data_IF_805221458390
#
_entry.id   IF_805221458390
#
_cell.length_a   1.000
_cell.length_b   1.000
_cell.length_c   1.000
_cell.angle_alpha   90.00
_cell.angle_beta   90.00
_cell.angle_gamma   90.00
#
_symmetry.space_group_name_H-M   'P 1'
#
loop_
_entity.id
_entity.type
_entity.pdbx_description
1 polymer ?
#
# COMPACT_ATOMS: atom_id res chain seq x y z
N UNK A 1 -32.62 -3.35 17.95
CA UNK A 1 -33.09 -3.09 16.77
C UNK A 1 -31.61 -3.48 15.59
N UNK A 2 -30.95 -2.34 16.09
CA UNK A 2 -29.60 -2.49 14.98
C UNK A 2 -28.93 -3.37 15.22
N UNK A 3 -28.49 -4.39 16.54
CA UNK A 3 -27.45 -5.15 16.79
C UNK A 3 -28.14 -6.44 16.44
N UNK A 4 -29.46 -6.77 16.37
CA UNK A 4 -29.91 -8.04 15.84
C UNK A 4 -29.84 -8.19 14.35
N UNK A 5 -30.17 -7.33 13.71
CA UNK A 5 -29.90 -7.23 11.91
C UNK A 5 -28.26 -7.20 11.44
N UNK A 6 -27.82 -6.85 12.59
CA UNK A 6 -26.16 -7.09 12.52
C UNK A 6 -25.95 -8.48 12.76
N UNK A 7 -26.13 -9.07 13.54
CA UNK A 7 -25.86 -10.61 13.93
C UNK A 7 -26.72 -11.59 13.07
N UNK A 8 -27.51 -11.71 12.65
CA UNK A 8 -28.27 -11.54 11.47
C UNK A 8 -27.29 -11.98 9.69
N UNK A 9 -27.07 -10.62 9.63
CA UNK A 9 -26.17 -10.32 8.31
C UNK A 9 -24.59 -11.01 8.66
N UNK A 10 -24.31 -11.24 9.59
CA UNK A 10 -22.85 -11.69 9.58
C UNK A 10 -23.42 -13.59 9.50
N UNK A 11 -24.35 -13.51 10.09
CA UNK A 11 -24.72 -15.32 10.22
C UNK A 11 -24.53 -15.81 9.27
N UNK A 12 -25.95 -14.93 8.02
CA UNK A 12 -25.71 -15.40 6.55
C UNK A 12 -24.35 -15.15 5.66
N UNK A 13 -23.99 -13.99 5.94
CA UNK A 13 -22.31 -13.93 5.30
C UNK A 13 -21.72 -15.44 5.31
N UNK A 14 -21.54 -15.77 6.82
CA UNK A 14 -20.70 -16.83 7.47
C UNK A 14 -21.58 -17.86 7.13
N UNK A 15 -22.67 -18.57 6.81
CA UNK A 15 -23.02 -19.70 6.38
C UNK A 15 -23.03 -19.29 4.27
N UNK A 16 -22.79 -18.21 4.00
CA UNK A 16 -22.58 -18.18 2.80
C UNK A 16 -21.11 -18.45 2.34
N UNK A 17 -20.21 -18.24 3.35
CA UNK A 17 -19.11 -18.42 2.94
C UNK A 17 -17.96 -19.76 3.10
N UNK A 18 -18.92 -20.55 4.62
CA UNK A 18 -18.85 -22.03 5.08
C UNK A 18 -19.02 -22.59 3.63
N UNK A 19 -20.06 -22.47 2.92
CA UNK A 19 -21.14 -23.38 1.93
C UNK A 19 -20.05 -23.31 0.63
N UNK A 20 -19.78 -21.68 0.17
CA UNK A 20 -18.75 -21.77 -0.77
C UNK A 20 -17.03 -22.08 -0.57
N UNK A 21 -16.50 -22.03 0.64
CA UNK A 21 -14.98 -23.26 1.13
C UNK A 21 -15.54 -24.86 0.70
N UNK A 22 -16.78 -24.92 1.54
CA UNK A 22 -17.39 -26.46 1.36
C UNK A 22 -17.30 -27.07 -0.34
N UNK A 23 -17.87 -26.36 -1.21
CA UNK A 23 -17.90 -26.04 -2.14
C UNK A 23 -16.30 -26.43 -3.12
N UNK A 24 -15.64 -25.68 -2.47
CA UNK A 24 -13.84 -25.08 -3.31
C UNK A 24 -13.37 -26.61 -2.55
N UNK A 25 -13.65 -26.71 -1.46
CA UNK A 25 -12.89 -28.50 -0.85
C UNK A 25 -13.37 -29.55 -1.47
N UNK A 26 -14.96 -29.66 -1.88
CA UNK A 26 -14.89 -30.88 -2.61
C UNK A 26 -14.79 -31.23 -4.13
N UNK A 27 -14.34 -29.82 -4.71
CA UNK A 27 -13.94 -29.45 -6.08
C UNK A 27 -12.49 -30.16 -6.26
N UNK A 28 -11.56 -29.35 -4.96
CA UNK A 28 -10.17 -29.62 -4.77
C UNK A 28 -9.89 -31.10 -4.71
N UNK A 29 -10.86 -32.20 -3.85
CA UNK A 29 -10.61 -33.64 -3.83
C UNK A 29 -10.63 -34.10 -5.18
N UNK A 30 -12.20 -33.90 -5.78
CA UNK A 30 -12.07 -34.74 -7.31
C UNK A 30 -11.45 -34.26 -7.85
N UNK A 31 -10.48 -32.96 -8.13
CA UNK A 31 -9.42 -32.88 -9.02
C UNK A 31 -8.29 -33.15 -8.76
N UNK A 32 -7.64 -33.68 -7.60
CA UNK A 32 -6.77 -34.46 -6.75
C UNK A 32 -6.51 -35.79 -6.75
N UNK A 33 -7.48 -36.39 -6.84
CA UNK A 33 -8.24 -37.83 -7.18
C UNK A 33 -7.75 -38.29 -8.74
N UNK A 34 -8.20 -37.56 -9.69
CA UNK A 34 -8.56 -37.01 -10.85
C UNK A 34 -6.67 -37.14 -11.19
N UNK A 35 -5.89 -36.44 -10.76
CA UNK A 35 -4.33 -36.18 -11.12
C UNK A 35 -3.36 -37.15 -10.07
N UNK A 36 -3.88 -38.19 -9.60
CA UNK A 36 -3.02 -39.30 -8.64
C UNK A 36 -2.89 -40.12 -10.16
N UNK A 37 -4.04 -40.20 -10.72
CA UNK A 37 -4.22 -41.70 -11.86
C UNK A 37 -3.41 -41.14 -13.28
N UNK A 38 -3.06 -39.66 -13.51
CA UNK A 38 -2.32 -39.66 -14.66
C UNK A 38 -0.67 -38.68 -14.00
N UNK A 39 0.23 -39.72 -13.78
CA UNK A 39 1.40 -39.20 -13.25
C UNK A 39 2.39 -38.80 -14.39
N UNK A 40 1.63 -38.23 -15.17
CA UNK A 40 2.91 -37.63 -16.37
C UNK A 40 2.50 -36.23 -16.76
N UNK A 41 3.41 -35.32 -15.85
CA UNK A 41 3.48 -33.90 -16.02
C UNK A 41 2.45 -33.03 -16.82
N UNK A 42 1.40 -32.93 -16.68
CA UNK A 42 0.19 -32.39 -16.54
C UNK A 42 -0.14 -31.98 -15.86
N UNK A 43 -0.06 -30.68 -14.68
CA UNK A 43 -0.27 -29.75 -13.45
C UNK A 43 -2.06 -30.15 -13.58
N UNK A 44 -2.12 -30.14 -11.95
CA UNK A 44 -3.52 -30.15 -11.68
C UNK A 44 -4.53 -29.03 -12.06
N UNK A 45 -4.04 -27.82 -12.53
CA UNK A 45 -4.83 -27.05 -13.39
C UNK A 45 -4.63 -27.64 -15.25
N UNK A 46 -5.87 -26.95 -15.36
CA UNK A 46 -6.02 -26.92 -17.01
C UNK A 46 -4.77 -25.59 -17.37
N UNK A 47 -4.13 -25.41 -18.36
CA UNK A 47 -3.45 -24.22 -18.95
C UNK A 47 -4.81 -23.25 -19.02
N UNK A 48 -5.58 -23.23 -19.48
CA UNK A 48 -6.94 -22.08 -18.79
C UNK A 48 -7.01 -21.43 -17.79
N UNK A 49 -7.56 -22.54 -16.80
CA UNK A 49 -7.78 -22.31 -15.56
C UNK A 49 -5.92 -21.06 -14.95
N UNK A 50 -5.02 -21.98 -15.26
CA UNK A 50 -3.74 -21.53 -15.16
C UNK A 50 -3.54 -20.15 -15.27
N UNK A 51 -4.10 -20.06 -16.92
CA UNK A 51 -3.77 -18.27 -17.03
C UNK A 51 -5.29 -16.90 -16.67
N UNK A 52 -5.56 -17.88 -16.26
CA UNK A 52 -6.82 -17.41 -15.21
C UNK A 52 -6.64 -16.63 -13.73
N UNK A 53 -5.98 -17.85 -13.35
CA UNK A 53 -5.35 -17.62 -12.34
C UNK A 53 -4.10 -16.51 -11.67
N UNK A 54 -3.58 -16.56 -12.67
CA UNK A 54 -1.58 -15.81 -13.12
C UNK A 54 -2.68 -14.33 -13.19
N UNK A 55 -3.51 -14.32 -14.06
CA UNK A 55 -4.46 -12.58 -14.39
C UNK A 55 -4.83 -11.89 -13.09
N UNK A 56 -5.68 -12.90 -12.02
CA UNK A 56 -6.24 -12.62 -10.87
C UNK A 56 -5.12 -12.50 -9.95
N UNK A 57 -3.93 -13.18 -9.89
CA UNK A 57 -2.83 -13.14 -8.77
C UNK A 57 -2.43 -11.50 -9.55
N UNK A 58 -1.98 -11.21 -11.11
CA UNK A 58 -1.55 -9.86 -11.20
C UNK A 58 -2.74 -8.57 -10.86
N UNK A 59 -3.70 -8.65 -11.41
CA UNK A 59 -4.43 -7.72 -10.65
C UNK A 59 -4.72 -7.52 -8.89
N UNK A 60 -4.75 -8.79 -8.83
CA UNK A 60 -4.56 -8.44 -6.96
C UNK A 60 -3.45 -7.55 -6.61
N UNK A 61 -2.33 -8.15 -7.28
CA UNK A 61 -0.86 -7.29 -6.97
C UNK A 61 -0.93 -6.35 -7.09
N UNK A 62 -1.98 -5.81 -8.41
CA UNK A 62 -1.73 -4.03 -9.03
C UNK A 62 -2.39 -3.44 -7.58
N UNK A 63 -4.10 -3.93 -7.42
CA UNK A 63 -4.61 -3.49 -6.27
C UNK A 63 -3.89 -2.67 -5.09
N UNK A 64 -3.43 -3.87 -4.27
CA UNK A 64 -2.23 -3.77 -3.12
C UNK A 64 -1.46 -3.19 -3.26
N UNK A 65 -0.86 -2.90 -4.59
CA UNK A 65 0.10 -2.00 -5.04
C UNK A 65 0.00 -0.58 -4.98
N UNK A 66 -0.99 -0.34 -5.62
CA UNK A 66 -2.08 0.92 -5.64
C UNK A 66 -3.01 1.41 -4.29
N UNK A 67 -3.25 0.23 -3.51
CA UNK A 67 -3.60 0.66 -1.76
C UNK A 67 -2.38 1.53 -1.25
N UNK A 68 -1.13 0.59 -1.44
CA UNK A 68 0.08 0.77 -0.60
C UNK A 68 0.49 2.39 -1.08
N UNK A 69 0.33 2.48 -2.44
CA UNK A 69 0.61 3.98 -3.08
C UNK A 69 -0.66 4.88 -2.12
N UNK A 70 -1.64 4.86 -1.79
CA UNK A 70 -2.04 5.83 -1.22
C UNK A 70 -1.80 6.05 0.39
N UNK A 71 -1.64 4.63 0.76
CA UNK A 71 -1.40 4.94 2.20
C UNK A 71 -0.43 5.49 2.13
N UNK A 72 0.86 5.61 1.42
CA UNK A 72 2.10 6.19 1.47
C UNK A 72 2.05 8.04 1.44
N UNK A 73 0.94 7.93 0.37
CA UNK A 73 0.61 9.29 0.11
C UNK A 73 -0.08 10.24 0.93
N UNK A 74 -0.72 9.39 1.76
CA UNK A 74 -1.65 9.76 3.06
C UNK A 74 -1.00 10.23 4.30
N UNK A 75 -0.13 9.40 4.35
CA UNK A 75 1.56 9.33 5.22
C UNK A 75 2.34 10.67 4.64
N UNK A 76 2.96 10.54 4.07
CA UNK A 76 3.21 11.41 3.46
C UNK A 76 2.41 13.24 3.68
N UNK A 77 1.27 12.91 3.21
CA UNK A 77 0.78 14.48 3.69
C UNK A 77 0.53 14.86 5.27
N UNK A 78 0.15 13.73 6.36
CA UNK A 78 0.04 13.61 7.34
C UNK A 78 1.72 14.35 8.21
N UNK A 79 2.68 13.54 7.56
CA UNK A 79 4.03 14.04 7.62
C UNK A 79 4.12 15.71 7.30
N UNK A 80 4.12 15.88 6.37
CA UNK A 80 4.09 17.64 5.80
C UNK A 80 3.44 18.30 6.87
N UNK A 81 2.16 18.22 7.28
CA UNK A 81 1.40 18.65 7.72
C UNK A 81 2.02 18.96 9.28
N UNK A 82 2.09 17.76 9.72
CA UNK A 82 3.04 17.90 11.34
C UNK A 82 4.41 18.91 10.99
N UNK A 83 5.14 18.70 10.52
CA UNK A 83 6.19 18.90 10.28
C UNK A 83 6.32 20.95 9.32
N UNK A 84 5.52 20.89 8.95
CA UNK A 84 4.66 22.18 8.25
C UNK A 84 4.44 23.23 9.29
N UNK A 85 3.30 22.58 9.98
CA UNK A 85 2.35 23.42 11.13
C UNK A 85 1.77 24.39 10.05
N UNK A 86 1.16 25.33 11.22
CA UNK A 86 0.18 26.58 11.01
C UNK A 86 1.42 27.43 10.00
N UNK A 87 0.59 27.93 9.20
CA UNK A 87 1.12 29.62 8.94
C UNK A 87 1.58 30.78 10.20
N UNK A 88 2.76 30.92 10.16
CA UNK A 88 2.74 32.16 11.18
C UNK A 88 1.54 33.70 11.08
N UNK A 89 1.08 33.97 12.53
CA UNK A 89 -0.04 35.38 12.08
C UNK A 89 1.22 36.38 12.22
N UNK A 90 0.62 36.82 10.76
CA UNK A 90 1.56 38.23 10.44
C UNK A 90 0.76 39.11 10.65
N UNK A 91 -0.36 39.19 10.72
CA UNK A 91 -1.76 40.60 10.78
C UNK A 91 -1.62 41.71 11.93
N UNK A 92 -1.08 40.98 13.00
CA UNK A 92 -0.90 41.54 14.51
C UNK A 92 0.86 41.70 14.35
N UNK A 93 1.70 41.49 13.99
CA UNK A 93 2.88 41.48 14.24
C UNK A 93 3.57 42.67 14.44
N UNK A 94 4.25 43.04 15.04
CA UNK A 94 5.10 44.29 15.29
C UNK A 94 6.76 44.25 14.69
N UNK A 95 6.98 45.12 13.99
CA UNK A 95 7.85 45.44 12.82
C UNK A 95 9.55 44.18 13.26
N UNK A 96 9.40 44.46 14.38
CA UNK A 96 10.34 43.56 15.32
C UNK A 96 9.89 41.81 15.18
N UNK A 97 8.98 41.68 15.63
CA UNK A 97 8.18 40.12 15.30
C UNK A 97 8.84 40.03 14.08
N UNK A 98 7.97 40.61 13.01
CA UNK A 98 8.13 39.97 11.69
C UNK A 98 9.65 40.13 10.70
N UNK A 99 10.78 41.25 11.62
CA UNK A 99 12.07 40.83 11.38
C UNK A 99 12.68 39.24 12.12
N UNK A 100 12.51 38.79 13.32
CA UNK A 100 12.67 38.09 13.70
C UNK A 100 12.08 36.69 13.09
N UNK A 101 10.68 36.78 12.60
CA UNK A 101 10.15 35.22 11.95
C UNK A 101 10.97 35.42 10.61
N UNK A 102 11.21 36.04 10.03
CA UNK A 102 12.10 36.23 8.24
C UNK A 102 13.20 35.34 8.84
N UNK A 103 14.04 35.46 9.74
CA UNK A 103 15.14 35.33 9.89
C UNK A 103 15.36 33.82 10.65
N UNK A 104 14.18 33.46 11.74
CA UNK A 104 13.80 32.38 11.82
C UNK A 104 13.57 31.06 10.48
N UNK A 105 12.46 31.33 9.68
CA UNK A 105 12.62 31.06 7.99
C UNK A 105 13.60 30.99 7.47
N UNK A 106 14.63 31.84 7.29
CA UNK A 106 15.63 31.89 6.44
C UNK A 106 16.47 30.44 7.05
N UNK A 107 16.97 30.83 8.23
CA UNK A 107 17.59 29.74 9.20
C UNK A 107 17.34 28.46 8.51
N UNK A 108 15.83 27.85 9.18
CA UNK A 108 14.90 26.66 8.66
C UNK A 108 15.32 26.71 7.23
N UNK A 109 15.02 27.05 6.27
CA UNK A 109 15.23 27.29 5.17
C UNK A 109 16.67 26.12 4.66
N UNK A 110 17.51 26.92 4.97
CA UNK A 110 19.01 26.98 4.85
C UNK A 110 19.27 25.04 5.24
N UNK A 111 18.90 25.04 6.64
CA UNK A 111 18.96 23.84 7.09
C UNK A 111 18.26 22.67 6.17
N UNK A 112 17.22 22.99 6.08
CA UNK A 112 16.48 21.92 5.24
C UNK A 112 16.81 21.93 3.78
N UNK A 113 18.06 22.96 2.65
CA UNK A 113 18.40 22.52 2.01
C UNK A 113 19.67 21.58 2.38
N UNK A 114 20.44 21.79 2.86
CA UNK A 114 21.54 21.16 3.61
C UNK A 114 21.18 20.09 3.73
N UNK A 115 20.22 19.35 4.65
CA UNK A 115 19.50 17.85 4.70
C UNK A 115 18.89 17.70 3.59
N UNK A 116 18.14 18.22 2.60
CA UNK A 116 18.07 17.71 0.91
C UNK A 116 19.42 17.47 -0.04
N UNK A 117 20.20 18.17 0.22
CA UNK A 117 21.64 18.19 -0.79
C UNK A 117 22.13 16.34 -0.18
N UNK A 118 22.08 16.52 1.04
CA UNK A 118 22.92 15.19 1.65
C UNK A 118 22.15 13.90 1.17
N UNK A 119 21.35 14.13 1.23
CA UNK A 119 19.82 13.13 0.36
C UNK A 119 19.64 12.94 -0.63
N UNK A 120 19.49 13.97 -1.26
CA UNK A 120 19.97 13.92 -2.85
C UNK A 120 21.06 13.42 -3.61
N UNK A 121 22.09 13.41 -2.67
CA UNK A 121 24.02 12.49 -3.28
C UNK A 121 23.71 11.27 -2.56
N UNK A 122 22.90 10.71 -1.66
CA UNK A 122 23.08 9.38 -1.00
C UNK A 122 22.05 8.60 -2.50
N UNK A 123 20.86 8.99 -3.07
CA UNK A 123 19.99 8.43 -3.57
C UNK A 123 20.83 8.38 -4.81
N UNK A 124 21.66 9.48 -5.79
CA UNK A 124 22.05 9.57 -6.68
C UNK A 124 23.02 7.96 -6.58
N UNK A 125 24.11 8.31 -5.73
CA UNK A 125 24.88 6.61 -5.46
C UNK A 125 24.55 5.65 -5.19
N UNK A 126 23.32 5.60 -4.65
CA UNK A 126 22.16 4.24 -4.89
C UNK A 126 22.16 3.66 -6.13
N UNK A 127 21.30 4.96 -6.99
CA UNK A 127 21.32 4.40 -8.08
C UNK A 127 22.04 4.61 -9.02
N UNK A 128 23.36 4.49 -8.78
CA UNK A 128 24.27 4.32 -9.48
C UNK A 128 25.09 3.19 -9.40
N UNK A 129 24.82 2.47 -7.82
CA UNK A 129 25.65 1.09 -7.37
C UNK A 129 23.85 0.31 -8.26
N UNK A 130 22.84 0.69 -7.79
CA UNK A 130 21.92 -0.26 -8.68
C UNK A 130 22.18 -0.55 -10.04
N UNK A 131 22.58 0.91 -10.82
CA UNK A 131 22.73 0.51 -12.54
C UNK A 131 24.10 0.01 -12.44
N UNK A 132 24.94 -0.48 -11.84
CA UNK A 132 26.02 -1.10 -11.66
C UNK A 132 25.70 -2.79 -11.47
N UNK A 133 25.08 -2.96 -11.12
CA UNK A 133 24.86 -4.03 -10.34
C UNK A 133 23.32 -4.99 -11.11
N UNK A 134 22.72 -4.16 -12.46
CA UNK A 134 21.98 -4.25 -13.23
C UNK A 134 21.88 -4.77 -14.66
#
# INVERSE_FOLDING_TARGET
MADDEKKKLEEEKKRKQAEIERKRAEVRARMEEASKAKKAKKGFMTPERKKKLRLLLRKKAAEELKKEQERKAAERRRIIEERCGKPKLIDEANEEQLKSTLRQYHERIAKLEDAKYDLEYLVKKKDFEVRERS
#
